data_IF_138262306115
#
_entry.id   IF_138262306115
#
_cell.length_a   1.000
_cell.length_b   1.000
_cell.length_c   1.000
_cell.angle_alpha   90.00
_cell.angle_beta   90.00
_cell.angle_gamma   90.00
#
_symmetry.space_group_name_H-M   'P 1'
#
loop_
_entity.id
_entity.type
_entity.pdbx_description
1 polymer ?
#
# COMPACT_ATOMS: atom_id res chain seq x y z
N UNK A 1 16.40 -15.15 -7.67
CA UNK A 1 17.20 -16.47 -6.26
C UNK A 1 16.80 -16.44 -5.69
N UNK A 2 15.31 -15.63 -5.10
CA UNK A 2 14.72 -15.53 -3.76
C UNK A 2 13.72 -16.82 -4.31
N UNK A 3 12.84 -16.74 -5.28
CA UNK A 3 12.42 -18.29 -5.72
C UNK A 3 13.00 -19.42 -5.34
N UNK A 4 14.49 -19.72 -5.98
CA UNK A 4 15.24 -20.86 -5.89
C UNK A 4 15.25 -21.11 -4.44
N UNK A 5 15.94 -20.07 -3.74
CA UNK A 5 15.93 -20.17 -2.47
C UNK A 5 14.94 -20.44 -1.47
N UNK A 6 13.70 -19.99 -1.65
CA UNK A 6 12.47 -20.86 -0.88
C UNK A 6 11.88 -22.09 -1.27
N UNK A 7 12.28 -22.63 -2.39
CA UNK A 7 11.73 -24.15 -3.16
C UNK A 7 13.14 -25.06 -2.32
N UNK A 8 14.17 -24.32 -1.75
CA UNK A 8 14.95 -25.44 -1.29
C UNK A 8 14.66 -24.94 0.57
N UNK A 9 14.46 -23.69 0.92
CA UNK A 9 13.64 -24.09 2.28
C UNK A 9 12.43 -25.29 2.80
N UNK A 10 11.54 -25.11 1.34
CA UNK A 10 10.44 -25.58 1.53
C UNK A 10 10.68 -27.58 0.97
N UNK A 11 11.67 -27.63 0.46
CA UNK A 11 11.34 -29.50 -0.05
C UNK A 11 11.12 -30.16 0.59
N UNK A 12 11.38 -30.26 1.87
CA UNK A 12 10.55 -30.79 3.26
C UNK A 12 9.22 -30.42 3.80
N UNK A 13 8.67 -29.63 3.12
CA UNK A 13 7.23 -29.09 3.52
C UNK A 13 7.26 -27.57 3.93
N UNK A 14 6.34 -26.56 4.35
CA UNK A 14 6.58 -25.79 4.88
C UNK A 14 7.00 -25.56 6.11
N UNK A 15 8.14 -24.47 6.82
CA UNK A 15 8.92 -24.30 7.94
C UNK A 15 7.33 -23.52 8.71
N UNK A 16 7.42 -23.80 9.93
CA UNK A 16 6.52 -23.41 10.95
C UNK A 16 7.12 -22.28 11.65
N UNK A 17 8.16 -21.37 11.45
CA UNK A 17 8.66 -20.62 11.83
C UNK A 17 9.16 -19.25 11.00
N UNK A 18 8.13 -19.45 9.52
CA UNK A 18 8.18 -18.20 8.77
C UNK A 18 9.11 -16.75 8.84
N UNK A 19 8.10 -16.80 10.33
CA UNK A 19 8.44 -15.25 10.69
C UNK A 19 10.66 -15.05 11.35
N UNK A 20 11.26 -15.92 11.68
CA UNK A 20 12.61 -15.52 11.29
C UNK A 20 13.30 -15.39 10.42
N UNK A 21 12.03 -15.60 8.75
CA UNK A 21 13.04 -15.68 7.57
C UNK A 21 12.69 -14.09 6.95
N UNK A 22 13.74 -14.04 5.81
CA UNK A 22 13.72 -12.69 5.71
C UNK A 22 12.27 -12.40 4.72
N UNK A 23 11.88 -11.34 5.04
CA UNK A 23 10.27 -10.90 4.60
C UNK A 23 9.96 -10.65 3.40
N UNK A 24 11.14 -10.84 2.31
CA UNK A 24 11.18 -11.17 0.74
C UNK A 24 10.61 -12.56 0.64
N UNK A 25 10.91 -13.40 1.08
CA UNK A 25 10.58 -14.79 0.51
C UNK A 25 9.79 -15.04 0.50
N UNK A 26 8.75 -14.07 1.71
CA UNK A 26 7.76 -14.43 1.75
C UNK A 26 6.49 -13.84 0.70
N UNK A 27 7.06 -13.16 -0.21
CA UNK A 27 6.31 -12.46 -1.46
C UNK A 27 5.72 -13.83 -2.31
N UNK A 28 6.75 -14.58 -1.93
CA UNK A 28 6.74 -15.84 -3.34
C UNK A 28 5.72 -16.83 -2.13
N UNK A 29 5.12 -17.17 -1.15
CA UNK A 29 4.31 -17.85 -0.23
C UNK A 29 2.73 -17.25 -0.97
N UNK A 30 1.80 -17.97 -0.17
CA UNK A 30 0.41 -17.39 -0.20
C UNK A 30 -0.30 -17.75 1.48
N UNK A 31 -0.97 -16.90 2.07
CA UNK A 31 -1.17 -16.85 3.53
C UNK A 31 -1.63 -18.38 3.96
N UNK A 32 -1.98 -19.18 3.40
CA UNK A 32 -2.33 -20.72 3.55
C UNK A 32 -1.01 -21.26 3.87
N UNK A 33 0.00 -21.00 3.24
CA UNK A 33 1.23 -21.57 3.50
C UNK A 33 1.61 -20.66 4.78
N UNK A 34 1.11 -19.88 4.84
CA UNK A 34 1.81 -19.24 6.10
C UNK A 34 0.89 -19.58 7.58
N UNK A 35 -0.15 -20.32 7.44
CA UNK A 35 -0.98 -21.01 8.56
C UNK A 35 -0.29 -21.72 9.55
N UNK A 36 0.82 -22.03 9.54
CA UNK A 36 1.23 -23.36 10.36
C UNK A 36 2.71 -21.91 11.31
N UNK A 37 2.40 -21.14 11.07
CA UNK A 37 3.45 -19.79 11.60
C UNK A 37 2.93 -19.30 12.25
N UNK A 38 1.62 -18.19 11.59
CA UNK A 38 0.84 -17.64 12.24
C UNK A 38 -0.64 -17.31 11.70
N UNK A 39 -1.46 -16.10 11.58
CA UNK A 39 -2.25 -15.70 11.06
C UNK A 39 -2.05 -14.95 9.52
N UNK A 40 -3.56 -14.54 8.87
CA UNK A 40 -3.29 -13.92 7.65
C UNK A 40 -2.83 -12.47 7.48
N UNK A 41 -3.52 -12.23 8.75
CA UNK A 41 -3.29 -10.52 9.02
C UNK A 41 -1.91 -10.37 9.49
N UNK A 42 -1.41 -11.10 10.01
CA UNK A 42 0.46 -11.52 10.68
C UNK A 42 1.23 -11.30 9.06
N UNK A 43 0.67 -12.61 8.36
CA UNK A 43 1.27 -12.53 7.01
C UNK A 43 1.59 -11.46 5.87
N UNK A 44 0.16 -10.44 5.99
CA UNK A 44 0.59 -9.58 5.22
C UNK A 44 1.14 -8.25 5.90
N UNK A 45 0.82 -7.74 7.13
CA UNK A 45 1.96 -7.38 7.85
C UNK A 45 3.49 -7.44 7.49
N UNK A 46 3.66 -8.63 6.84
CA UNK A 46 5.21 -9.48 7.25
C UNK A 46 5.21 -9.01 5.41
N UNK A 47 4.59 -9.01 4.80
CA UNK A 47 4.42 -8.66 3.55
C UNK A 47 4.19 -7.46 2.65
N UNK A 48 3.52 -6.12 3.33
CA UNK A 48 3.68 -5.42 4.17
C UNK A 48 4.98 -4.57 4.15
N UNK A 49 6.02 -5.31 5.00
CA UNK A 49 6.96 -4.66 5.20
C UNK A 49 7.88 -5.27 4.42
N UNK A 50 7.89 -6.23 3.07
CA UNK A 50 8.31 -6.70 2.56
C UNK A 50 9.27 -5.21 1.80
N UNK A 51 10.34 -5.51 0.97
CA UNK A 51 10.95 -4.75 0.06
C UNK A 51 10.06 -4.93 -1.51
N UNK A 52 9.67 -3.96 -1.74
CA UNK A 52 8.56 -3.25 -3.37
C UNK A 52 8.79 -3.36 -4.51
N UNK A 53 10.34 -3.75 -4.24
CA UNK A 53 11.67 -3.53 -5.84
C UNK A 53 11.91 -4.73 -6.27
N UNK A 54 11.44 -6.04 -4.97
CA UNK A 54 11.69 -7.41 -5.60
C UNK A 54 10.40 -7.68 -6.60
N UNK A 55 8.85 -6.85 -6.40
CA UNK A 55 8.15 -7.16 -7.38
C UNK A 55 7.80 -6.38 -7.59
N UNK A 56 8.37 -5.87 -9.02
CA UNK A 56 7.46 -5.37 -10.02
C UNK A 56 6.03 -4.80 -10.36
N UNK A 57 5.90 -3.70 -10.52
CA UNK A 57 4.32 -3.28 -10.34
C UNK A 57 3.44 -4.49 -11.80
N UNK A 58 4.26 -4.64 -12.59
CA UNK A 58 3.70 -5.27 -13.41
C UNK A 58 3.83 -7.17 -13.43
N UNK A 59 4.61 -7.18 -11.69
CA UNK A 59 4.15 -9.01 -11.77
C UNK A 59 2.87 -9.56 -11.09
N UNK A 60 2.26 -10.38 -11.94
CA UNK A 60 0.79 -11.01 -11.63
C UNK A 60 1.22 -11.68 -10.24
N UNK A 61 2.36 -11.71 -9.10
CA UNK A 61 1.94 -12.07 -8.17
C UNK A 61 1.92 -10.85 -7.12
N UNK A 62 1.88 -9.55 -7.70
CA UNK A 62 1.84 -8.47 -6.41
C UNK A 62 0.49 -8.09 -6.63
N UNK A 63 -0.29 -8.37 -8.20
CA UNK A 63 -1.85 -8.62 -8.19
C UNK A 63 -2.65 -9.09 -6.96
N UNK A 64 -2.03 -10.66 -7.48
CA UNK A 64 -2.66 -11.57 -6.70
C UNK A 64 -2.25 -11.13 -5.02
N UNK A 65 -1.35 -11.24 -4.32
CA UNK A 65 -1.07 -10.51 -2.89
C UNK A 65 -1.78 -9.36 -2.65
N UNK A 66 -2.32 -8.35 -3.31
CA UNK A 66 -2.82 -7.63 -3.22
C UNK A 66 -4.71 -8.02 -2.82
N UNK A 67 -5.13 -8.84 -3.47
CA UNK A 67 -6.62 -9.75 -3.90
C UNK A 67 -6.18 -10.26 -2.49
N UNK A 68 -5.65 -11.28 -2.44
CA UNK A 68 -5.56 -11.85 -0.87
C UNK A 68 -5.42 -11.43 0.29
N UNK A 69 -5.11 -10.27 0.03
CA UNK A 69 -4.91 -9.14 1.61
C UNK A 69 -6.41 -8.32 1.74
N UNK A 70 -6.73 -8.26 0.48
CA UNK A 70 -8.33 -7.51 1.04
C UNK A 70 -9.22 -8.67 1.12
N UNK A 71 -8.78 -9.57 1.00
CA UNK A 71 -9.95 -10.72 1.39
C UNK A 71 -9.51 -11.33 2.64
N UNK A 72 -8.13 -11.28 3.34
CA UNK A 72 -7.90 -11.76 4.57
C UNK A 72 -7.91 -10.79 5.63
N UNK A 73 -8.26 -9.17 4.85
CA UNK A 73 -8.98 -8.05 5.99
C UNK A 73 -10.35 -7.50 6.03
N UNK A 74 -10.84 -8.80 4.98
CA UNK A 74 -12.70 -8.43 5.06
C UNK A 74 -13.09 -6.99 4.45
N UNK A 75 -12.16 -6.37 3.96
CA UNK A 75 -12.77 -4.64 3.88
C UNK A 75 -14.41 -4.87 3.25
N UNK A 76 -15.24 -3.83 3.42
CA UNK A 76 -16.23 -4.30 2.87
C UNK A 76 -16.18 -2.93 1.68
N UNK A 77 -16.56 -3.39 0.27
CA UNK A 77 -16.28 -2.72 -0.45
C UNK A 77 -14.97 -1.98 -0.92
N UNK A 78 -15.16 -0.54 -0.55
CA UNK A 78 -13.50 0.00 -1.38
C UNK A 78 -12.76 0.87 -0.10
N UNK A 79 -13.48 0.41 1.49
CA UNK A 79 -13.17 1.77 2.51
C UNK A 79 -12.29 1.44 2.81
N UNK A 80 -10.75 2.05 3.06
CA UNK A 80 -9.77 0.98 4.00
C UNK A 80 -9.68 2.07 4.81
N UNK A 81 -9.40 1.88 6.41
CA UNK A 81 -9.00 2.49 7.23
C UNK A 81 -7.76 2.13 7.21
N UNK A 82 -7.13 3.12 9.15
CA UNK A 82 -5.60 3.33 8.69
C UNK A 82 -5.18 2.20 9.34
N UNK A 83 -5.79 1.26 10.40
CA UNK A 83 -5.24 0.16 11.12
C UNK A 83 -5.18 -1.08 9.53
N UNK A 84 -6.42 -1.23 8.59
CA UNK A 84 -5.41 -1.90 7.17
C UNK A 84 -4.89 -1.67 6.43
N UNK A 85 -4.83 0.13 6.33
CA UNK A 85 -3.49 0.59 5.43
C UNK A 85 -2.42 0.17 5.84
N UNK A 86 -1.88 0.60 7.35
CA UNK A 86 -1.02 -0.38 7.97
C UNK A 86 -0.37 -1.46 7.83
N UNK A 87 -1.76 -2.60 7.81
CA UNK A 87 -1.11 -3.86 7.73
C UNK A 87 -1.21 -4.33 6.28
N UNK A 88 -1.34 -3.71 5.10
CA UNK A 88 -1.21 -3.65 4.03
C UNK A 88 0.15 -3.00 3.06
N UNK A 89 0.67 -1.72 4.35
CA UNK A 89 2.05 -1.89 3.66
C UNK A 89 2.17 -1.13 2.19
N UNK A 90 3.25 -1.00 1.63
CA UNK A 90 3.48 -1.16 0.58
C UNK A 90 2.21 -1.04 -0.60
N UNK A 91 1.55 -2.17 -0.24
CA UNK A 91 0.44 -2.44 -1.53
C UNK A 91 -0.62 -1.62 -1.22
N UNK A 92 -0.77 -0.84 -0.37
CA UNK A 92 -1.07 0.50 -0.60
C UNK A 92 -1.28 1.19 -1.93
N UNK A 93 -0.24 1.03 -2.37
CA UNK A 93 0.65 1.98 -3.62
C UNK A 93 0.03 0.98 -4.70
N UNK A 94 -0.51 -0.16 -4.67
CA UNK A 94 -1.37 -1.04 -6.12
C UNK A 94 -2.71 -1.04 -5.77
N UNK A 95 -3.39 -0.02 -4.81
CA UNK A 95 -4.92 0.45 -4.43
C UNK A 95 -5.26 1.17 -5.46
N UNK A 96 -6.46 0.47 -6.44
CA UNK A 96 -7.15 1.46 -7.48
C UNK A 96 -7.92 2.72 -6.91
N UNK A 97 -8.12 3.58 -8.30
CA UNK A 97 -8.33 5.01 -7.69
C UNK A 97 -9.80 5.01 -6.63
N UNK A 98 -10.46 3.88 -7.05
CA UNK A 98 -12.14 3.70 -6.42
C UNK A 98 -11.59 3.77 -4.57
N UNK A 99 -10.76 3.00 -4.08
CA UNK A 99 -10.09 2.62 -2.89
C UNK A 99 -9.34 4.05 -2.41
N UNK A 100 -8.97 4.92 -2.79
CA UNK A 100 -8.26 5.93 -2.89
C UNK A 100 -9.56 7.07 -2.38
N UNK A 101 -10.39 7.19 -3.55
CA UNK A 101 -11.61 8.20 -3.18
C UNK A 101 -12.65 7.81 -2.02
N UNK A 102 -12.90 6.83 -1.85
CA UNK A 102 -13.43 6.21 -0.38
C UNK A 102 -13.10 6.02 0.71
N UNK A 103 -11.59 6.16 0.45
CA UNK A 103 -10.64 6.10 1.91
C UNK A 103 -10.52 7.35 2.11
N UNK A 104 -10.91 8.53 1.29
CA UNK A 104 -10.60 9.97 1.37
C UNK A 104 -8.78 9.91 2.05
N UNK A 105 -8.76 10.79 3.09
CA UNK A 105 -7.49 10.84 3.27
C UNK A 105 -6.84 10.39 4.46
N UNK A 106 -7.34 9.38 4.27
CA UNK A 106 -7.08 8.09 5.32
C UNK A 106 -5.92 7.80 4.67
N UNK A 107 -5.83 7.37 3.73
CA UNK A 107 -4.46 6.44 2.51
C UNK A 107 -3.31 7.58 2.40
N UNK A 108 -3.37 9.00 2.22
CA UNK A 108 -2.95 9.58 2.00
C UNK A 108 -1.30 9.52 2.80
N UNK A 109 -1.24 9.12 3.80
CA UNK A 109 -0.07 9.33 4.50
C UNK A 109 0.77 7.99 3.45
N UNK A 110 0.21 6.83 3.34
CA UNK A 110 0.49 5.83 2.81
C UNK A 110 0.76 5.87 1.29
N UNK A 111 0.33 6.56 0.51
CA UNK A 111 0.08 7.05 -0.51
C UNK A 111 1.91 7.67 -1.03
N UNK A 112 1.69 8.60 0.08
CA UNK A 112 2.75 9.63 0.33
C UNK A 112 4.21 8.88 0.24
N UNK A 113 4.48 7.51 0.64
CA UNK A 113 5.18 6.56 0.10
C UNK A 113 5.90 5.81 -1.24
N UNK A 114 4.38 6.06 -1.80
CA UNK A 114 4.51 5.45 -3.12
C UNK A 114 5.26 5.82 -4.10
N UNK A 115 6.40 5.28 -4.71
CA UNK A 115 7.13 5.96 -5.83
C UNK A 115 6.58 6.22 -7.26
N UNK A 116 5.52 5.90 -7.33
CA UNK A 116 4.81 6.49 -8.94
C UNK A 116 3.26 5.83 -8.72
N UNK A 117 2.47 6.50 -9.62
CA UNK A 117 0.88 6.18 -9.31
C UNK A 117 0.74 6.21 -11.34
N UNK A 118 -0.44 5.33 -11.33
CA UNK A 118 -1.43 5.16 -12.77
C UNK A 118 -2.23 6.85 -12.43
N UNK A 119 -2.67 7.24 -13.93
CA UNK A 119 -3.52 8.44 -14.19
C UNK A 119 -4.59 8.20 -13.45
N UNK A 120 -5.42 7.07 -13.33
CA UNK A 120 -6.56 6.59 -12.35
C UNK A 120 -6.57 7.29 -10.83
N UNK A 121 -4.90 7.04 -10.39
CA UNK A 121 -4.57 6.86 -9.02
C UNK A 121 -4.44 8.47 -8.68
N UNK A 122 -3.57 9.40 -9.81
CA UNK A 122 -3.36 10.81 -9.80
C UNK A 122 -4.66 11.51 -9.97
N UNK A 123 -5.57 11.01 -10.59
CA UNK A 123 -7.01 11.56 -10.60
C UNK A 123 -7.42 11.45 -9.11
N UNK A 124 -7.71 10.46 -8.44
CA UNK A 124 -8.40 10.46 -7.52
C UNK A 124 -7.76 10.56 -6.28
N UNK A 125 -5.95 10.85 -6.03
CA UNK A 125 -5.75 11.65 -5.02
C UNK A 125 -6.26 12.91 -5.08
N UNK A 126 -6.07 13.99 -6.56
CA UNK A 126 -6.29 15.26 -6.88
C UNK A 126 -7.64 15.12 -5.97
N UNK A 127 -8.60 14.28 -6.51
CA UNK A 127 -10.29 14.77 -6.16
C UNK A 127 -10.04 14.64 -4.37
N UNK A 128 -9.35 13.86 -4.30
CA UNK A 128 -9.60 13.29 -2.27
C UNK A 128 -8.45 15.04 -1.84
N UNK A 129 -7.79 15.55 -2.35
CA UNK A 129 -6.94 16.45 -2.07
C UNK A 129 -7.43 17.88 -2.16
N UNK A 130 -8.39 18.06 -2.98
CA UNK A 130 -9.09 19.25 -3.46
C UNK A 130 -10.58 19.53 -2.65
N UNK A 131 -10.98 18.16 -2.66
CA UNK A 131 -12.08 18.18 -1.35
C UNK A 131 -12.22 19.12 -0.18
N UNK A 132 -10.55 19.20 0.61
CA UNK A 132 -10.17 19.09 1.82
C UNK A 132 -10.61 18.77 2.85
N UNK A 133 -11.40 17.70 2.80
CA UNK A 133 -12.09 16.99 3.52
C UNK A 133 -10.96 15.50 3.95
N UNK A 134 -9.79 15.82 4.35
CA UNK A 134 -8.58 15.37 5.12
C UNK A 134 -8.10 15.96 6.03
N UNK A 135 -7.44 15.39 6.74
CA UNK A 135 -6.62 15.66 8.19
C UNK A 135 -5.64 16.83 7.86
N UNK A 136 -5.29 17.29 6.77
CA UNK A 136 -4.60 18.51 6.04
C UNK A 136 -6.05 19.54 5.74
N UNK A 137 -6.36 19.58 5.80
CA UNK A 137 -7.81 20.54 5.30
C UNK A 137 -7.31 20.76 3.62
N UNK A 138 -8.51 22.01 3.24
CA UNK A 138 -8.12 22.26 1.99
C UNK A 138 -6.64 22.95 1.64
N UNK A 139 -7.08 23.26 0.47
CA UNK A 139 -5.41 23.25 -0.48
C UNK A 139 -5.02 25.05 0.46
N UNK A 140 -5.62 25.97 0.21
CA UNK A 140 -5.62 27.11 0.82
C UNK A 140 -5.32 26.96 2.61
N UNK A 141 -5.49 26.31 3.30
CA UNK A 141 -5.17 25.67 4.60
C UNK A 141 -3.34 25.31 4.66
N UNK A 142 -3.02 24.50 3.43
CA UNK A 142 -2.05 24.01 3.98
C UNK A 142 -0.74 24.83 3.96
N UNK A 143 0.46 24.26 4.80
CA UNK A 143 1.24 24.59 5.43
C UNK A 143 2.79 24.09 4.85
N UNK A 144 3.92 24.85 5.43
CA UNK A 144 5.13 24.24 4.68
C UNK A 144 5.14 22.74 5.16
N UNK A 145 4.43 22.27 6.48
CA UNK A 145 4.91 20.97 7.03
C UNK A 145 3.58 20.15 6.37
N UNK A 146 2.74 20.73 6.27
CA UNK A 146 1.88 19.90 5.26
C UNK A 146 2.34 19.45 3.36
N UNK A 147 2.95 20.40 3.22
CA UNK A 147 3.80 19.94 2.14
C UNK A 147 4.91 19.40 1.86
N UNK A 148 5.44 19.75 3.24
CA UNK A 148 6.30 18.28 3.95
C UNK A 148 6.13 16.92 4.00
N UNK A 149 5.04 16.65 4.80
CA UNK A 149 3.89 15.40 4.70
C UNK A 149 3.56 14.80 3.28
N UNK A 150 3.25 15.74 2.55
CA UNK A 150 2.70 15.35 1.11
C UNK A 150 3.52 15.57 0.13
N UNK A 151 4.88 15.19 0.24
CA UNK A 151 6.11 15.78 -0.52
C UNK A 151 6.64 14.90 -2.24
N UNK A 152 5.48 13.52 -1.69
CA UNK A 152 6.04 12.89 -2.70
C UNK A 152 4.45 12.42 -3.77
N UNK A 153 3.55 13.48 -2.84
CA UNK A 153 2.31 13.65 -4.10
C UNK A 153 2.73 14.93 -4.68
N UNK A 154 3.65 15.87 -4.45
CA UNK A 154 3.27 17.41 -5.20
C UNK A 154 3.46 16.93 -6.98
N UNK A 155 4.30 16.03 -7.23
CA UNK A 155 3.88 15.55 -8.86
C UNK A 155 2.90 15.41 -9.47
N UNK A 156 1.85 15.04 -8.35
CA UNK A 156 0.24 14.61 -8.98
C UNK A 156 -0.39 15.78 -8.62
N UNK A 157 -0.14 17.13 -7.85
CA UNK A 157 -0.73 18.33 -8.01
C UNK A 157 -0.15 18.88 -9.21
N UNK A 158 -1.81 19.10 -9.69
CA UNK A 158 -2.14 19.94 -10.69
C UNK A 158 -2.55 21.63 -10.71
N UNK A 159 -2.53 22.47 -11.23
CA UNK A 159 -2.16 23.58 -11.47
C UNK A 159 -3.48 23.91 -10.74
N UNK A 160 -4.41 23.76 -11.03
CA UNK A 160 -5.79 24.22 -9.71
C UNK A 160 -5.82 24.00 -8.22
N UNK A 161 -4.82 22.83 -7.87
CA UNK A 161 -4.38 22.83 -6.53
C UNK A 161 -3.56 23.35 -6.35
N UNK A 162 -2.46 23.79 -6.98
CA UNK A 162 -0.95 24.57 -6.78
C UNK A 162 -1.18 26.07 -6.32
N UNK A 163 -2.22 26.69 -7.38
CA UNK A 163 -2.51 28.14 -7.20
C UNK A 163 -3.27 28.18 -5.75
N UNK A 164 -4.01 27.61 -5.35
CA UNK A 164 -4.65 27.41 -3.83
C UNK A 164 -3.41 27.43 -2.58
N UNK A 165 -2.66 26.68 -2.62
CA UNK A 165 -1.41 26.89 -1.88
C UNK A 165 -0.48 28.25 -1.41
N UNK A 166 -1.15 28.44 -0.41
CA UNK A 166 -0.45 29.47 0.49
C UNK A 166 1.14 30.07 -0.04
N UNK A 167 1.10 31.25 -0.89
CA UNK A 167 2.96 31.52 -0.84
C UNK A 167 3.44 32.25 -0.09
#
# INVERSE_FOLDING_TARGET
QLSCLLKMVTLNGIPKDLDSYPKDLLLFLSPSDYAATGNCSQFFINIGKANVDILPREDPQRQQLLLEALECLKIPGTQINEENAGILGWLVCDLGGEYIRSSGGTLLKDLSQCGSFLPEQEEAIRDVLSSGNTTFGPPAAWSAFTLSELSRLIPVLDHSILQQVPK
#
